data_IF_736106168485
#
_entry.id   IF_736106168485
#
_cell.length_a   1.000
_cell.length_b   1.000
_cell.length_c   1.000
_cell.angle_alpha   90.00
_cell.angle_beta   90.00
_cell.angle_gamma   90.00
#
_symmetry.space_group_name_H-M   'P 1'
#
loop_
_entity.id
_entity.type
_entity.pdbx_description
1 polymer ?
#
# COMPACT_ATOMS: atom_id res chain seq x y z
N UNK A 1 0.94 3.45 -28.83
CA UNK A 1 1.55 4.82 -28.25
C UNK A 1 1.52 4.93 -27.14
N UNK A 2 0.66 3.62 -26.39
CA UNK A 2 0.57 4.16 -24.88
C UNK A 2 1.20 3.08 -23.60
N UNK A 3 2.63 2.92 -24.22
CA UNK A 3 3.35 2.45 -23.01
C UNK A 3 4.14 3.05 -22.21
N UNK A 4 4.86 3.49 -22.99
CA UNK A 4 6.16 4.90 -22.71
C UNK A 4 5.62 6.20 -21.89
N UNK A 5 4.59 6.15 -21.54
CA UNK A 5 3.98 7.09 -21.20
C UNK A 5 3.29 6.86 -19.30
N UNK A 6 3.35 5.42 -19.41
CA UNK A 6 3.01 4.93 -17.81
C UNK A 6 3.93 4.31 -17.38
N UNK A 7 5.26 4.56 -17.76
CA UNK A 7 6.55 4.00 -16.93
C UNK A 7 6.84 5.77 -16.03
N UNK A 8 7.05 6.74 -17.01
CA UNK A 8 7.05 7.90 -16.46
C UNK A 8 6.09 8.32 -15.60
N UNK A 9 4.69 8.40 -15.50
CA UNK A 9 3.77 8.28 -14.60
C UNK A 9 3.63 7.82 -13.22
N UNK A 10 4.35 6.61 -13.23
CA UNK A 10 4.96 5.66 -12.33
C UNK A 10 5.97 5.53 -11.37
N UNK A 11 6.99 6.02 -12.42
CA UNK A 11 7.96 6.32 -11.89
C UNK A 11 7.92 8.24 -10.76
N UNK A 12 7.08 8.81 -11.70
CA UNK A 12 6.61 10.10 -10.89
C UNK A 12 5.81 9.52 -8.98
N UNK A 13 5.36 8.66 -8.74
CA UNK A 13 4.82 8.55 -7.88
C UNK A 13 5.68 8.52 -6.58
N UNK A 14 6.57 7.97 -7.27
CA UNK A 14 7.95 8.05 -6.15
C UNK A 14 8.75 8.87 -5.91
N UNK A 15 8.62 9.87 -7.60
CA UNK A 15 9.17 11.44 -6.55
C UNK A 15 8.61 11.85 -5.84
N UNK A 16 7.19 11.65 -6.11
CA UNK A 16 6.22 12.55 -5.14
C UNK A 16 6.64 11.80 -3.73
N UNK A 17 6.33 10.61 -3.70
CA UNK A 17 6.94 9.62 -2.21
C UNK A 17 7.91 10.38 -1.44
N UNK A 18 9.29 10.90 -2.37
CA UNK A 18 10.30 11.14 -2.00
C UNK A 18 10.55 12.76 -0.98
N UNK A 19 9.71 13.75 -1.99
CA UNK A 19 8.99 15.17 -1.44
C UNK A 19 8.59 14.98 -0.39
N UNK A 20 7.19 13.84 -0.18
CA UNK A 20 7.07 13.46 0.93
C UNK A 20 7.33 12.71 1.89
N UNK A 21 8.57 12.65 1.91
CA UNK A 21 9.36 11.99 3.21
C UNK A 21 8.79 10.62 3.16
N UNK A 22 8.31 9.53 2.09
CA UNK A 22 7.48 8.63 2.59
C UNK A 22 8.67 7.66 2.26
N UNK A 23 9.59 7.41 1.42
CA UNK A 23 10.90 7.04 1.07
C UNK A 23 11.64 7.71 1.30
N UNK A 24 13.11 7.21 1.42
CA UNK A 24 14.49 7.42 1.81
C UNK A 24 14.97 6.79 1.27
N UNK A 25 16.19 7.42 0.52
CA UNK A 25 17.50 6.30 -0.21
C UNK A 25 18.36 5.94 1.38
N UNK A 26 18.16 4.93 0.72
CA UNK A 26 19.42 3.70 1.61
C UNK A 26 20.47 4.36 1.04
N UNK A 27 20.94 4.15 2.81
CA UNK A 27 22.57 4.60 2.77
C UNK A 27 23.59 3.44 2.41
N UNK A 28 24.94 3.42 1.90
CA UNK A 28 25.97 2.41 1.10
C UNK A 28 26.13 1.39 2.30
N UNK A 29 26.28 1.68 3.72
CA UNK A 29 26.26 0.88 4.97
C UNK A 29 25.22 0.30 5.21
N UNK A 30 23.66 0.73 4.47
CA UNK A 30 22.58 -0.30 4.97
C UNK A 30 22.19 -1.13 3.99
N UNK A 31 22.95 -0.72 2.91
CA UNK A 31 22.37 -1.86 1.71
C UNK A 31 23.59 -2.93 2.07
N UNK A 32 24.36 -3.18 2.80
CA UNK A 32 25.34 -4.26 3.01
C UNK A 32 24.29 -4.91 4.18
N UNK A 33 22.94 -4.76 4.83
CA UNK A 33 22.44 -4.92 6.28
C UNK A 33 21.63 -5.89 5.34
N UNK A 34 21.01 -7.35 6.14
CA UNK A 34 19.95 -8.02 5.62
C UNK A 34 18.85 -6.97 5.63
N UNK A 35 18.11 -7.21 4.46
CA UNK A 35 17.26 -6.67 3.87
C UNK A 35 16.07 -7.22 2.93
N UNK A 36 15.13 -7.29 3.05
CA UNK A 36 13.80 -7.57 2.05
C UNK A 36 13.92 -6.45 0.91
N UNK A 37 13.97 -6.92 -0.02
CA UNK A 37 13.76 -6.16 -1.43
C UNK A 37 11.98 -6.94 -1.54
N UNK A 38 10.85 -5.84 -1.54
CA UNK A 38 10.00 -6.04 -2.23
C UNK A 38 9.40 -6.01 -4.22
N UNK A 39 9.41 -6.89 -4.42
CA UNK A 39 8.60 -6.80 -5.89
C UNK A 39 7.65 -6.07 -5.78
N UNK A 40 7.40 -5.37 -6.33
CA UNK A 40 6.36 -4.05 -6.90
C UNK A 40 6.02 -3.80 -8.79
N UNK A 41 4.55 -3.78 -8.27
CA UNK A 41 4.24 -3.31 -9.81
C UNK A 41 3.20 -2.30 -9.91
N UNK A 42 2.65 -1.81 -11.04
CA UNK A 42 2.09 -0.66 -11.18
C UNK A 42 0.31 -1.93 -11.49
N UNK A 43 -0.80 -0.44 -10.78
CA UNK A 43 -2.26 -1.57 -10.85
C UNK A 43 -2.53 0.15 -11.55
N UNK A 44 -3.12 -0.25 -12.54
CA UNK A 44 -3.96 1.07 -13.00
C UNK A 44 -5.39 0.85 -13.00
N UNK A 45 -5.79 2.07 -12.57
CA UNK A 45 -7.87 2.17 -12.38
C UNK A 45 -7.99 3.41 -13.04
N UNK A 46 -9.17 3.10 -13.78
CA UNK A 46 -10.20 4.02 -14.88
C UNK A 46 -10.77 4.99 -14.47
N UNK A 47 -11.20 4.23 -12.68
CA UNK A 47 -11.98 5.83 -12.20
C UNK A 47 -11.67 6.56 -10.91
N UNK A 48 -10.55 6.69 -10.68
CA UNK A 48 -10.13 6.57 -9.21
C UNK A 48 -8.95 8.00 -9.60
N UNK A 49 -9.28 8.50 -8.28
CA UNK A 49 -8.51 10.13 -8.34
C UNK A 49 -6.72 9.28 -8.78
N UNK A 50 -6.53 8.79 -8.27
CA UNK A 50 -4.88 8.14 -8.42
C UNK A 50 -5.07 7.16 -9.49
N UNK A 51 -4.81 7.51 -10.03
CA UNK A 51 -4.83 6.46 -11.79
C UNK A 51 -3.86 5.09 -11.82
N UNK A 52 -2.76 5.28 -10.84
CA UNK A 52 -1.86 4.73 -11.06
C UNK A 52 -1.62 4.07 -9.02
N UNK A 53 -1.30 3.07 -9.12
CA UNK A 53 -1.07 2.50 -7.61
C UNK A 53 0.30 1.62 -7.42
N UNK A 54 1.15 1.86 -7.06
CA UNK A 54 2.60 0.64 -6.88
C UNK A 54 1.66 -0.14 -6.11
N UNK A 55 1.98 -1.31 -6.17
CA UNK A 55 1.30 -2.60 -5.38
C UNK A 55 2.36 -3.80 -5.00
N UNK A 56 3.04 -3.63 -3.66
CA UNK A 56 4.32 -4.56 -3.02
C UNK A 56 3.54 -5.65 -2.64
N UNK A 57 4.44 -6.88 -3.10
CA UNK A 57 4.17 -7.90 -2.80
C UNK A 57 5.38 -8.49 -1.86
N UNK A 58 4.35 -8.70 -0.45
CA UNK A 58 5.61 -9.14 0.59
C UNK A 58 5.29 -10.99 0.64
N UNK A 59 4.24 -11.58 0.01
CA UNK A 59 4.19 -12.99 -0.23
C UNK A 59 5.43 -13.46 0.04
N UNK A 60 6.50 -13.05 -1.48
CA UNK A 60 7.81 -13.33 -1.78
C UNK A 60 8.73 -14.15 -0.70
N UNK A 61 8.69 -15.65 -0.96
CA UNK A 61 9.90 -16.50 -0.37
C UNK A 61 11.54 -17.05 -1.29
N UNK A 62 12.34 -16.74 -0.59
CA UNK A 62 13.96 -16.67 -1.18
C UNK A 62 13.98 -18.24 -0.49
N UNK A 63 14.24 -19.51 -1.70
CA UNK A 63 14.33 -20.55 -0.71
C UNK A 63 13.61 -21.34 0.19
N UNK A 64 13.86 -21.65 1.24
CA UNK A 64 13.19 -22.10 2.47
C UNK A 64 13.32 -20.84 3.23
N UNK A 65 13.82 -19.79 3.09
CA UNK A 65 13.54 -18.35 3.91
C UNK A 65 12.37 -17.64 4.02
N UNK A 66 11.78 -17.60 5.18
CA UNK A 66 10.31 -16.92 5.27
C UNK A 66 10.26 -15.65 4.66
N UNK A 67 8.88 -15.22 4.39
CA UNK A 67 8.05 -14.21 3.80
C UNK A 67 8.19 -13.29 4.87
N UNK A 68 8.44 -11.70 4.01
CA UNK A 68 8.55 -10.94 4.64
C UNK A 68 6.63 -11.01 6.45
N UNK A 69 5.89 -11.17 5.64
CA UNK A 69 4.18 -11.29 6.24
C UNK A 69 4.43 -12.89 7.48
N UNK A 70 5.06 -13.72 7.57
CA UNK A 70 5.89 -14.44 8.41
C UNK A 70 6.41 -14.26 9.42
N UNK A 71 7.77 -13.06 8.98
CA UNK A 71 7.97 -12.54 9.91
C UNK A 71 8.03 -10.85 10.99
N UNK A 72 6.56 -10.66 10.50
CA UNK A 72 5.71 -9.76 11.00
C UNK A 72 5.02 -10.43 12.24
N UNK A 73 4.78 -9.78 13.39
CA UNK A 73 4.01 -10.05 14.22
C UNK A 73 2.61 -9.58 14.06
N UNK A 74 1.53 -10.77 13.60
CA UNK A 74 0.04 -10.76 13.90
C UNK A 74 -0.57 -9.77 15.17
N UNK A 75 -0.83 -8.41 14.89
CA UNK A 75 -1.37 -7.73 15.86
C UNK A 75 -2.62 -7.82 15.83
N UNK A 76 -3.44 -7.90 17.36
CA UNK A 76 -4.42 -8.16 17.60
C UNK A 76 -5.78 -7.78 16.73
N UNK A 77 -7.16 -8.40 16.55
CA UNK A 77 -7.55 -8.23 15.52
C UNK A 77 -8.73 -6.85 16.01
N UNK A 78 -8.12 -5.56 15.68
CA UNK A 78 -8.86 -4.46 16.55
C UNK A 78 -10.07 -4.11 15.92
N UNK A 79 -10.58 -5.04 14.53
CA UNK A 79 -12.13 -4.50 14.00
C UNK A 79 -12.86 -5.17 14.63
N UNK A 80 -14.26 -4.64 14.88
CA UNK A 80 -15.24 -5.15 15.39
C UNK A 80 -15.89 -6.92 14.34
N UNK A 81 -16.38 -7.65 14.95
CA UNK A 81 -16.96 -8.80 14.04
C UNK A 81 -17.83 -8.12 13.61
N UNK A 82 -17.81 -8.39 12.06
CA UNK A 82 -18.58 -7.93 10.57
C UNK A 82 -19.93 -7.66 10.93
N UNK A 83 -20.89 -9.06 11.43
CA UNK A 83 -22.10 -8.88 11.79
C UNK A 83 -22.30 -7.81 12.67
N UNK A 84 -21.46 -7.62 13.90
CA UNK A 84 -21.91 -6.85 14.40
C UNK A 84 -21.65 -5.26 13.55
N UNK A 85 -21.07 -4.99 13.51
CA UNK A 85 -21.07 -3.72 12.28
C UNK A 85 -22.26 -3.45 11.40
N UNK A 86 -22.74 -4.41 10.83
CA UNK A 86 -23.56 -4.48 10.25
C UNK A 86 -25.23 -4.41 10.16
N UNK A 87 -25.19 -4.94 11.91
CA UNK A 87 -26.77 -4.60 12.69
C UNK A 87 -26.60 -3.40 13.49
N UNK A 88 -25.50 -3.00 14.01
CA UNK A 88 -25.34 -1.08 14.08
C UNK A 88 -25.75 -0.41 13.47
N UNK A 89 -25.45 -0.82 11.79
CA UNK A 89 -25.62 -0.17 10.45
C UNK A 89 -27.60 0.14 10.17
N UNK A 90 -27.77 -0.98 10.45
CA UNK A 90 -29.25 -1.44 10.13
C UNK A 90 -29.96 -0.94 11.32
N UNK A 91 -29.50 -0.63 12.18
CA UNK A 91 -30.50 -0.31 13.51
C UNK A 91 -31.35 0.97 12.64
N UNK A 92 -30.54 2.06 12.14
CA UNK A 92 -31.15 3.33 11.78
C UNK A 92 -32.13 3.58 10.43
N UNK A 93 -32.85 4.20 10.17
CA UNK A 93 -33.49 4.29 8.60
C UNK A 93 -32.00 4.92 8.00
N UNK A 94 -31.65 5.47 8.46
CA UNK A 94 -30.40 6.24 7.45
C UNK A 94 -29.05 6.33 8.09
N UNK A 95 -28.15 5.80 7.17
CA UNK A 95 -26.65 5.00 7.02
C UNK A 95 -25.83 5.96 6.71
N UNK A 96 -24.72 6.75 7.41
CA UNK A 96 -23.59 7.75 7.00
C UNK A 96 -22.62 6.91 6.43
N UNK A 97 -21.63 6.29 5.41
CA UNK A 97 -21.24 5.95 5.10
C UNK A 97 -19.67 7.79 4.57
N UNK A 98 -18.83 7.05 5.72
CA UNK A 98 -17.29 7.94 5.20
C UNK A 98 -16.19 7.43 5.28
N UNK A 99 -15.51 7.91 4.36
CA UNK A 99 -14.08 6.90 3.69
C UNK A 99 -13.07 7.78 4.38
N UNK A 100 -12.16 7.80 4.92
CA UNK A 100 -10.96 8.68 5.05
C UNK A 100 -10.53 8.53 4.02
N UNK A 101 -9.60 9.31 3.28
CA UNK A 101 -8.45 9.08 2.20
C UNK A 101 -7.76 10.17 2.61
N UNK A 102 -6.44 9.07 2.52
CA UNK A 102 -5.20 9.72 2.62
C UNK A 102 -5.49 10.80 2.25
N UNK A 103 -5.01 11.97 2.57
CA UNK A 103 -4.92 13.24 1.84
C UNK A 103 -3.18 13.57 1.58
N UNK A 104 -2.83 13.39 0.51
CA UNK A 104 -1.92 13.77 -0.74
C UNK A 104 -1.63 15.61 0.15
N UNK A 105 -0.96 15.32 1.34
CA UNK A 105 -0.36 16.40 1.21
C UNK A 105 0.27 17.37 0.33
N UNK A 106 -0.11 18.68 -0.31
CA UNK A 106 -0.10 19.54 -1.25
C UNK A 106 1.51 20.38 -0.46
#
# INVERSE_FOLDING_TARGET
>A
MGEKNSLKEYASIFDEWEALKIKEKVTEPEIETDAYYLFHRAVFKIFETTKIRPVFDATAREGNNPSLNDCLLKGPILIKLIPDILDRFRMYSIGYRLTLKMLSYK
#
